data_IF_418633635376
#
_entry.id   IF_418633635376
#
_cell.length_a   1.000
_cell.length_b   1.000
_cell.length_c   1.000
_cell.angle_alpha   90.00
_cell.angle_beta   90.00
_cell.angle_gamma   90.00
#
_symmetry.space_group_name_H-M   'P 1'
#
loop_
_entity.id
_entity.type
_entity.pdbx_description
1 polymer ?
#
# COMPACT_ATOMS: atom_id res chain seq x y z
N UNK A 1 -6.10 9.51 -26.66
CA UNK A 1 -7.69 9.06 -25.99
C UNK A 1 -8.31 10.55 -26.65
N UNK A 2 -9.49 10.05 -26.98
CA UNK A 2 -10.32 11.79 -27.46
C UNK A 2 -10.45 12.58 -25.86
N UNK A 3 -11.02 13.41 -26.17
CA UNK A 3 -11.06 14.41 -24.72
C UNK A 3 -12.48 14.24 -24.54
N UNK A 4 -13.66 14.00 -25.31
CA UNK A 4 -15.40 13.49 -24.94
C UNK A 4 -15.02 12.16 -23.95
N UNK A 5 -14.09 11.13 -24.18
CA UNK A 5 -14.37 10.06 -23.49
C UNK A 5 -13.55 10.18 -22.06
N UNK A 6 -12.68 11.16 -22.01
CA UNK A 6 -11.47 11.43 -20.79
C UNK A 6 -13.11 12.65 -20.15
N UNK A 7 -13.65 12.91 -20.13
CA UNK A 7 -14.80 14.11 -19.41
C UNK A 7 -15.97 13.15 -19.05
N UNK A 8 -16.05 12.40 -19.49
CA UNK A 8 -17.14 11.02 -19.31
C UNK A 8 -16.73 10.40 -18.42
N UNK A 9 -15.58 9.92 -18.23
CA UNK A 9 -14.68 8.99 -16.98
C UNK A 9 -14.66 9.95 -16.01
N UNK A 10 -14.30 11.13 -16.08
CA UNK A 10 -14.46 12.15 -15.03
C UNK A 10 -15.77 12.46 -14.57
N UNK A 11 -16.56 12.11 -15.65
CA UNK A 11 -17.96 12.20 -14.72
C UNK A 11 -18.18 11.20 -13.98
N UNK A 12 -18.58 9.71 -14.32
CA UNK A 12 -17.94 9.13 -13.60
C UNK A 12 -17.64 9.21 -12.23
N UNK A 13 -16.44 8.99 -12.52
CA UNK A 13 -15.75 9.45 -11.33
C UNK A 13 -16.15 10.37 -10.29
N UNK A 14 -16.36 11.68 -10.60
CA UNK A 14 -17.28 12.26 -9.76
C UNK A 14 -18.36 11.80 -8.99
N UNK A 15 -19.19 11.49 -9.96
CA UNK A 15 -20.45 10.58 -9.63
C UNK A 15 -20.29 9.57 -8.30
N UNK A 16 -19.09 8.73 -8.13
CA UNK A 16 -19.19 7.38 -7.54
C UNK A 16 -18.55 8.09 -6.31
N UNK A 17 -17.78 8.62 -6.83
CA UNK A 17 -16.71 9.24 -5.34
C UNK A 17 -17.84 10.05 -4.24
N UNK A 18 -18.29 10.34 -4.95
CA UNK A 18 -20.12 11.32 -3.44
C UNK A 18 -19.97 10.41 -2.63
N UNK A 19 -19.85 9.11 -2.50
CA UNK A 19 -20.69 7.63 -1.74
C UNK A 19 -19.67 7.59 -1.07
N UNK A 20 -18.42 7.80 -1.16
CA UNK A 20 -17.31 7.45 -0.12
C UNK A 20 -16.37 8.69 0.12
N UNK A 21 -16.67 10.03 -0.05
CA UNK A 21 -15.80 10.76 -0.11
C UNK A 21 -15.35 11.59 1.46
N UNK A 22 -16.12 11.12 2.57
CA UNK A 22 -16.03 10.92 3.89
C UNK A 22 -15.53 9.65 4.64
N UNK A 23 -15.46 8.77 3.85
CA UNK A 23 -15.33 7.29 4.39
C UNK A 23 -13.66 6.81 4.30
N UNK A 24 -12.75 7.37 4.24
CA UNK A 24 -11.19 7.85 4.15
C UNK A 24 -10.65 8.66 5.35
N UNK A 25 -10.58 8.46 6.26
CA UNK A 25 -10.15 9.65 7.52
C UNK A 25 -8.74 9.15 8.02
N UNK A 26 -8.27 10.33 8.55
CA UNK A 26 -6.69 10.22 8.83
C UNK A 26 -6.84 9.14 10.25
N UNK A 27 -6.01 8.24 10.37
CA UNK A 27 -5.31 7.54 11.33
C UNK A 27 -3.23 7.88 11.16
N UNK A 28 -3.14 8.70 12.58
CA UNK A 28 -1.90 9.07 12.29
C UNK A 28 -1.73 8.18 13.67
N UNK A 29 -1.26 7.10 13.32
CA UNK A 29 -1.08 6.02 14.46
C UNK A 29 0.72 6.56 14.63
N UNK A 30 1.43 5.94 15.81
CA UNK A 30 2.75 6.06 15.90
C UNK A 30 3.19 4.84 16.46
N UNK A 31 4.44 4.17 16.39
CA UNK A 31 5.17 3.32 17.65
C UNK A 31 6.36 3.63 18.36
N UNK A 32 6.41 3.25 19.65
CA UNK A 32 7.42 3.96 20.43
C UNK A 32 8.79 2.74 19.84
N UNK A 33 9.40 2.13 19.57
CA UNK A 33 10.34 1.33 18.81
C UNK A 33 11.29 2.65 18.00
N UNK A 34 10.58 3.43 17.23
CA UNK A 34 10.95 4.61 16.45
C UNK A 34 11.44 6.07 16.97
N UNK A 35 10.81 6.26 18.19
CA UNK A 35 10.63 7.39 19.05
C UNK A 35 12.43 8.25 18.93
N UNK A 36 13.33 7.18 19.94
CA UNK A 36 14.77 7.77 19.53
C UNK A 36 15.21 7.90 18.74
N UNK A 37 14.98 6.89 17.25
CA UNK A 37 15.21 7.32 15.80
C UNK A 37 14.71 8.39 15.43
N UNK A 38 13.34 9.40 15.38
CA UNK A 38 12.95 9.64 15.08
C UNK A 38 13.30 11.24 15.76
N UNK A 39 13.75 11.20 16.98
CA UNK A 39 14.58 12.50 17.52
C UNK A 39 15.87 12.76 17.14
N UNK A 40 16.57 11.15 16.33
CA UNK A 40 17.76 11.92 16.33
C UNK A 40 18.32 13.36 15.26
N UNK A 41 18.78 14.23 15.79
CA UNK A 41 19.30 15.30 15.13
C UNK A 41 19.89 15.18 13.85
N UNK A 42 20.99 13.44 13.62
CA UNK A 42 21.98 13.35 12.72
C UNK A 42 20.84 12.99 11.28
N UNK A 43 19.09 12.53 11.57
CA UNK A 43 18.83 12.48 10.17
C UNK A 43 18.32 13.44 9.49
N UNK A 44 18.58 13.44 8.37
CA UNK A 44 18.06 14.35 7.52
C UNK A 44 16.33 14.08 6.58
N UNK A 45 15.66 14.71 6.72
CA UNK A 45 14.25 14.93 5.95
C UNK A 45 13.61 13.84 5.53
N UNK A 46 14.58 13.24 4.39
CA UNK A 46 14.11 12.10 3.35
C UNK A 46 14.49 10.92 4.41
N UNK A 47 15.43 11.14 5.51
CA UNK A 47 15.04 9.44 6.00
C UNK A 47 13.71 9.76 7.50
N UNK A 48 13.75 10.96 8.08
CA UNK A 48 12.93 10.94 8.79
C UNK A 48 11.25 10.67 8.09
N UNK A 49 11.32 11.27 7.02
CA UNK A 49 9.81 10.44 6.40
C UNK A 49 9.68 9.19 6.66
N UNK A 50 11.17 8.93 6.36
CA UNK A 50 10.67 6.91 5.91
C UNK A 50 10.02 6.56 7.22
N UNK A 51 11.12 7.17 7.99
CA UNK A 51 10.90 6.57 9.85
C UNK A 51 9.18 6.99 10.49
N UNK A 52 9.00 8.18 10.00
CA UNK A 52 7.59 8.18 10.28
C UNK A 52 6.52 7.38 9.31
N UNK A 53 6.47 7.09 8.16
CA UNK A 53 6.19 5.85 7.49
C UNK A 53 5.84 4.51 8.38
N UNK A 54 7.33 4.31 9.07
CA UNK A 54 7.83 2.75 9.32
C UNK A 54 6.60 2.81 10.11
N UNK A 55 6.75 4.05 11.64
CA UNK A 55 6.14 4.32 12.88
C UNK A 55 4.51 3.84 12.77
N UNK A 56 4.03 4.70 11.58
CA UNK A 56 2.60 4.62 11.17
C UNK A 56 2.33 2.98 10.90
N UNK A 57 3.20 2.83 10.42
CA UNK A 57 2.83 0.86 9.96
C UNK A 57 2.97 0.11 11.44
N UNK A 58 3.80 -0.14 12.24
CA UNK A 58 3.66 -0.38 13.58
C UNK A 58 2.64 0.00 14.33
N UNK A 59 2.19 1.46 14.56
CA UNK A 59 1.53 1.68 15.52
C UNK A 59 -0.22 1.34 14.86
N UNK A 60 0.06 1.35 13.62
CA UNK A 60 -1.41 0.53 12.82
C UNK A 60 -1.95 -1.01 13.39
N UNK A 61 -0.50 -1.57 13.12
CA UNK A 61 -0.62 -3.18 13.72
C UNK A 61 -0.53 -3.01 14.83
N UNK A 62 -0.44 -2.40 16.10
CA UNK A 62 -0.37 -2.68 17.44
C UNK A 62 -2.07 -2.10 17.60
N UNK A 63 -2.70 -1.09 17.50
CA UNK A 63 -4.00 -0.18 17.42
C UNK A 63 -5.13 -1.40 16.89
N UNK A 64 -4.61 -2.00 15.71
CA UNK A 64 -6.02 -3.33 15.59
C UNK A 64 -5.30 -4.67 15.70
N UNK A 65 -4.49 -5.25 17.18
CA UNK A 65 -4.03 -5.99 18.08
C UNK A 65 -3.73 -7.08 17.05
N UNK A 66 -2.54 -6.86 15.68
CA UNK A 66 -2.22 -7.46 14.81
C UNK A 66 -1.02 -8.16 15.11
N UNK A 67 0.08 -7.85 16.05
CA UNK A 67 0.96 -7.63 17.08
C UNK A 67 0.74 -9.01 17.38
N UNK A 68 0.58 -10.35 17.32
CA UNK A 68 0.48 -11.55 18.21
C UNK A 68 1.51 -12.56 18.34
N UNK A 69 1.81 -13.07 18.90
CA UNK A 69 2.38 -14.02 18.94
C UNK A 69 2.36 -15.28 18.27
N UNK A 70 2.96 -16.06 17.92
CA UNK A 70 3.10 -16.90 17.00
C UNK A 70 2.58 -16.68 15.08
N UNK A 71 2.93 -15.49 15.24
CA UNK A 71 2.52 -14.81 14.02
C UNK A 71 4.22 -15.08 12.91
N UNK A 72 3.70 -15.18 11.40
CA UNK A 72 4.91 -15.18 10.56
C UNK A 72 3.99 -13.58 9.67
N UNK A 73 4.83 -12.46 10.36
CA UNK A 73 4.81 -11.15 9.38
C UNK A 73 5.38 -11.60 7.57
N UNK A 74 4.87 -11.08 6.90
CA UNK A 74 4.89 -11.21 5.47
C UNK A 74 5.27 -9.92 5.24
N UNK A 75 6.32 -8.90 4.79
CA UNK A 75 6.54 -7.94 4.05
C UNK A 75 6.61 -8.22 2.61
N UNK A 76 5.81 -8.24 1.81
CA UNK A 76 5.88 -8.16 0.05
C UNK A 76 6.17 -6.75 -0.30
N UNK A 77 7.28 -6.84 -1.38
CA UNK A 77 8.08 -5.90 -1.72
C UNK A 77 8.63 -5.25 -1.11
N UNK A 78 9.98 -6.14 -0.01
CA UNK A 78 10.08 -5.52 1.14
C UNK A 78 11.27 -4.51 0.64
N UNK A 79 11.85 -4.92 -0.34
CA UNK A 79 12.76 -3.60 -0.96
C UNK A 79 14.21 -4.25 0.23
N UNK A 80 14.45 -3.01 0.48
CA UNK A 80 15.94 -2.88 1.72
C UNK A 80 15.70 -3.43 2.76
N UNK A 81 14.79 -4.21 3.14
CA UNK A 81 13.86 -4.88 4.53
C UNK A 81 13.72 -3.73 5.39
N UNK A 82 13.89 -2.52 4.99
CA UNK A 82 13.60 -1.09 6.74
C UNK A 82 12.33 -1.68 7.24
N UNK A 83 10.80 -2.22 6.92
CA UNK A 83 9.80 -2.47 7.50
C UNK A 83 9.77 -3.63 8.45
N UNK A 84 10.54 -4.44 7.37
CA UNK A 84 11.29 -5.59 8.11
C UNK A 84 12.06 -5.99 9.68
N UNK A 85 13.38 -4.49 9.57
CA UNK A 85 13.69 -4.14 10.55
C UNK A 85 13.44 -3.74 11.63
N UNK A 86 12.40 -2.53 11.66
CA UNK A 86 12.09 -2.03 12.51
C UNK A 86 10.72 -3.16 13.34
N UNK A 87 10.12 -4.14 12.49
CA UNK A 87 9.03 -5.43 12.80
C UNK A 87 9.86 -6.26 13.83
N UNK A 88 10.81 -6.59 13.09
CA UNK A 88 11.99 -7.50 14.12
C UNK A 88 12.06 -7.02 15.47
N UNK A 89 12.93 -5.56 15.37
CA UNK A 89 12.89 -4.96 16.80
C UNK A 89 11.34 -4.47 17.93
N UNK A 90 10.23 -4.72 17.00
CA UNK A 90 9.29 -4.66 17.66
C UNK A 90 8.53 -6.07 18.15
N UNK A 91 8.90 -7.10 18.13
CA UNK A 91 8.49 -8.28 18.18
C UNK A 91 9.52 -8.61 18.93
N UNK A 92 10.82 -8.09 19.25
CA UNK A 92 11.95 -8.52 20.14
C UNK A 92 11.59 -7.79 21.51
N UNK A 93 10.83 -6.85 21.17
CA UNK A 93 10.74 -5.86 22.41
C UNK A 93 9.49 -6.19 23.29
N UNK A 94 8.53 -7.03 22.39
CA UNK A 94 7.46 -7.77 22.83
C UNK A 94 7.45 -9.22 23.14
N UNK A 95 8.38 -9.60 23.35
CA UNK A 95 9.08 -10.89 23.49
C UNK A 95 8.52 -12.26 22.90
N UNK A 96 8.21 -11.50 21.85
CA UNK A 96 6.92 -12.30 20.67
C UNK A 96 8.17 -13.64 20.08
N UNK A 97 8.87 -14.53 20.62
CA UNK A 97 9.71 -15.75 20.52
C UNK A 97 9.47 -16.27 19.43
N UNK A 98 8.25 -16.28 19.23
CA UNK A 98 7.74 -17.83 18.41
C UNK A 98 7.32 -17.31 16.72
N UNK A 99 7.20 -15.66 16.93
CA UNK A 99 7.16 -15.09 15.66
C UNK A 99 8.40 -15.08 14.69
N UNK A 100 8.01 -14.47 13.59
CA UNK A 100 8.85 -14.70 12.48
C UNK A 100 8.52 -13.49 11.53
N UNK A 101 9.34 -12.71 10.99
CA UNK A 101 9.44 -12.12 9.62
C UNK A 101 10.03 -12.55 8.63
N UNK A 102 8.70 -12.75 7.69
CA UNK A 102 9.39 -12.86 5.85
C UNK A 102 9.41 -11.75 5.14
N UNK A 103 10.56 -11.62 4.30
CA UNK A 103 10.81 -11.01 3.31
C UNK A 103 10.43 -11.57 2.16
N UNK A 104 10.00 -10.92 0.93
CA UNK A 104 9.89 -10.99 -0.15
C UNK A 104 10.25 -9.89 -1.46
N UNK A 105 10.97 -10.27 -2.19
CA UNK A 105 11.53 -9.05 -3.14
C UNK A 105 12.08 -10.23 -4.07
N UNK A 106 11.52 -9.07 -5.63
CA UNK A 106 11.28 -9.98 -7.13
C UNK A 106 13.28 -9.49 -7.02
N UNK A 107 13.84 -8.19 -7.22
CA UNK A 107 15.26 -7.55 -7.17
C UNK A 107 15.92 -7.86 -6.29
N UNK A 108 16.91 -8.27 -6.70
CA UNK A 108 18.45 -8.27 -6.16
C UNK A 108 19.21 -7.30 -6.10
N UNK A 109 18.79 -6.83 -4.34
CA UNK A 109 19.08 -5.63 -3.41
C UNK A 109 20.54 -5.86 -3.26
N UNK A 110 21.17 -5.01 -2.98
CA UNK A 110 22.56 -4.60 -1.69
C UNK A 110 21.52 -4.04 -0.65
N UNK A 111 20.60 -5.85 0.11
CA UNK A 111 20.25 -5.62 1.73
C UNK A 111 21.48 -5.55 2.83
N UNK A 112 21.29 -4.00 2.66
CA UNK A 112 22.07 -3.07 4.38
C UNK A 112 21.94 -3.48 5.69
N UNK A 113 20.15 -4.03 5.35
CA UNK A 113 19.62 -4.25 6.91
C UNK A 113 19.68 -5.40 7.31
N UNK A 114 19.56 -6.56 6.15
CA UNK A 114 19.90 -7.93 6.59
C UNK A 114 21.24 -8.37 7.51
N UNK A 115 22.14 -7.50 7.58
CA UNK A 115 23.19 -7.64 8.28
C UNK A 115 23.15 -7.22 9.58
N UNK A 116 21.79 -6.34 9.73
CA UNK A 116 21.51 -5.71 11.34
C UNK A 116 20.56 -7.00 11.84
N UNK A 117 19.51 -7.94 11.16
CA UNK A 117 18.23 -8.35 11.04
C UNK A 117 19.22 -9.72 11.93
N UNK A 118 20.69 -10.46 11.48
CA UNK A 118 21.34 -11.43 11.62
C UNK A 118 21.31 -11.32 13.18
N UNK A 119 21.14 -10.03 13.62
CA UNK A 119 21.47 -10.13 15.56
C UNK A 119 20.35 -10.33 16.66
N UNK A 120 19.11 -10.09 15.75
CA UNK A 120 17.75 -10.19 16.03
C UNK A 120 17.43 -11.75 16.94
N UNK A 121 16.64 -11.58 18.29
CA UNK A 121 16.27 -12.97 18.43
C UNK A 121 14.79 -13.37 17.64
N UNK A 122 14.71 -12.94 16.69
CA UNK A 122 13.28 -13.31 15.77
C UNK A 122 13.78 -13.62 14.66
N UNK A 123 13.25 -14.97 13.86
CA UNK A 123 13.46 -15.67 13.01
C UNK A 123 13.41 -14.72 11.91
N UNK A 124 14.03 -13.95 10.99
CA UNK A 124 14.44 -13.37 9.86
C UNK A 124 14.24 -13.85 8.55
N UNK A 125 13.52 -14.57 7.59
CA UNK A 125 13.83 -15.12 6.69
C UNK A 125 13.76 -14.24 5.51
N UNK A 126 14.29 -14.42 4.57
CA UNK A 126 14.29 -13.31 3.25
C UNK A 126 14.04 -14.53 2.12
N UNK A 127 13.52 -14.19 1.03
CA UNK A 127 13.09 -14.72 -0.15
C UNK A 127 13.18 -14.32 -1.12
N UNK A 128 14.10 -14.55 -2.57
CA UNK A 128 13.88 -13.96 -3.81
C UNK A 128 13.06 -14.21 -4.80
N UNK A 129 11.75 -13.66 -4.92
CA UNK A 129 10.34 -14.42 -5.51
C UNK A 129 9.80 -13.30 -6.27
N UNK A 130 8.80 -13.28 -7.23
CA UNK A 130 7.94 -12.74 -7.98
C UNK A 130 6.70 -13.41 -7.36
N UNK A 131 6.13 -12.57 -6.62
CA UNK A 131 4.83 -12.09 -5.85
C UNK A 131 3.59 -13.21 -6.69
N UNK A 132 3.34 -12.73 -7.83
CA UNK A 132 2.64 -13.79 -9.08
C UNK A 132 2.84 -14.89 -8.63
N UNK A 133 4.30 -15.53 -8.85
CA UNK A 133 4.60 -17.27 -8.37
C UNK A 133 4.60 -17.83 -6.88
N UNK A 134 4.24 -16.64 -5.94
CA UNK A 134 4.41 -17.12 -4.15
C UNK A 134 3.82 -18.19 -4.19
N UNK A 135 3.66 -19.36 -3.69
CA UNK A 135 2.87 -20.06 -2.83
C UNK A 135 3.32 -19.89 -1.35
N UNK A 136 2.72 -18.89 -1.08
CA UNK A 136 2.86 -18.81 0.89
C UNK A 136 2.98 -20.00 1.44
N UNK A 137 2.20 -20.69 1.44
CA UNK A 137 1.54 -22.10 2.42
C UNK A 137 2.39 -23.27 2.79
N UNK A 138 3.47 -23.44 1.43
CA UNK A 138 4.80 -23.76 0.81
C UNK A 138 6.11 -23.44 1.95
N UNK A 139 5.89 -22.33 2.17
CA UNK A 139 7.24 -21.41 3.03
C UNK A 139 7.34 -22.58 4.41
N UNK A 140 8.35 -22.68 5.03
CA UNK A 140 8.93 -23.25 6.25
C UNK A 140 7.98 -22.11 7.58
N UNK A 141 8.34 -20.55 7.19
CA UNK A 141 8.11 -20.56 8.53
C UNK A 141 6.57 -19.41 8.54
N UNK A 142 5.88 -19.58 7.35
CA UNK A 142 4.28 -19.74 7.12
C UNK A 142 3.80 -21.26 7.49
N UNK A 143 4.14 -22.35 7.48
CA UNK A 143 4.08 -23.75 7.63
C UNK A 143 3.71 -23.63 9.04
N UNK A 144 4.70 -23.22 9.40
CA UNK A 144 5.10 -23.03 11.03
C UNK A 144 4.13 -22.33 11.98
N UNK A 145 4.00 -21.49 11.29
CA UNK A 145 2.89 -20.22 12.59
C UNK A 145 2.01 -20.88 12.46
N UNK A 146 1.20 -19.87 13.62
CA UNK A 146 -0.49 -20.48 13.60
C UNK A 146 -0.93 -19.42 12.96
N UNK A 147 -0.58 -18.05 13.15
CA UNK A 147 -1.44 -16.98 12.04
C UNK A 147 -0.28 -15.75 11.13
N UNK A 148 -0.98 -15.26 10.28
CA UNK A 148 -0.03 -14.78 8.90
C UNK A 148 -0.86 -13.37 9.54
N UNK A 149 0.43 -12.32 9.42
CA UNK A 149 0.25 -10.74 8.85
C UNK A 149 0.17 -10.66 7.36
N UNK A 150 -0.11 -9.82 6.30
CA UNK A 150 0.26 -8.95 5.65
C UNK A 150 0.74 -7.62 5.42
N UNK A 151 2.28 -7.41 4.98
CA UNK A 151 2.68 -5.86 5.44
C UNK A 151 3.33 -5.27 3.91
N UNK A 152 2.89 -4.44 3.83
CA UNK A 152 3.74 -3.72 2.84
C UNK A 152 3.82 -1.83 2.69
N UNK A 153 4.65 -1.41 2.41
CA UNK A 153 5.08 -0.25 2.34
C UNK A 153 5.92 -0.60 0.94
N UNK A 154 4.94 0.50 0.58
CA UNK A 154 5.19 1.41 -0.93
C UNK A 154 5.22 0.30 -2.17
N UNK A 155 4.23 -0.75 -2.18
CA UNK A 155 4.32 -1.66 -3.00
C UNK A 155 3.14 -1.17 -4.62
N UNK A 156 4.14 -1.29 -5.27
CA UNK A 156 3.94 -0.20 -6.63
C UNK A 156 2.35 -0.99 -7.60
N UNK A 157 1.59 -0.82 -8.35
CA UNK A 157 1.01 -1.13 -9.10
C UNK A 157 0.41 -2.31 -8.73
N UNK A 158 0.30 -3.22 -9.83
CA UNK A 158 -0.29 -4.83 -9.78
C UNK A 158 0.71 -5.66 -8.90
N UNK A 159 1.32 -5.08 -8.15
CA UNK A 159 2.14 -6.01 -7.05
C UNK A 159 1.70 -5.92 -5.41
N UNK A 160 0.58 -4.76 -6.01
CA UNK A 160 -0.63 -4.70 -4.84
C UNK A 160 -1.80 -5.42 -4.86
N UNK A 161 -2.01 -5.73 -5.85
CA UNK A 161 -3.32 -6.96 -6.31
C UNK A 161 -2.72 -8.04 -6.37
N UNK A 162 -2.03 -8.69 -7.02
CA UNK A 162 -0.74 -9.85 -7.00
C UNK A 162 -0.73 -9.82 -4.93
N UNK A 163 0.13 -9.04 -4.15
CA UNK A 163 0.10 -9.35 -2.97
C UNK A 163 -1.27 -9.64 -2.58
N UNK A 164 -2.42 -9.27 -2.54
CA UNK A 164 -4.23 -9.42 -1.91
C UNK A 164 -4.26 -10.71 -2.35
N UNK A 165 -3.97 -11.07 -3.69
CA UNK A 165 -4.71 -12.57 -4.23
C UNK A 165 -3.58 -13.33 -3.59
N UNK A 166 -1.98 -13.30 -3.12
CA UNK A 166 -1.07 -14.07 -3.15
C UNK A 166 -2.14 -14.57 -1.09
N UNK A 167 -2.08 -13.40 -0.60
CA UNK A 167 -2.23 -13.31 0.98
C UNK A 167 -4.12 -14.70 0.95
N UNK A 168 -4.94 -14.29 0.35
CA UNK A 168 -5.58 -14.65 -0.14
C UNK A 168 -5.98 -16.20 -0.04
N UNK A 169 -4.86 -16.44 -1.42
CA UNK A 169 -5.01 -17.92 -1.64
C UNK A 169 -4.42 -18.66 -0.73
N UNK A 170 -3.36 -17.53 0.53
CA UNK A 170 -2.98 -18.57 1.74
C UNK A 170 -3.76 -19.01 2.78
N UNK A 171 -5.40 -17.84 2.94
CA UNK A 171 -6.11 -18.24 3.82
C UNK A 171 -6.95 -19.32 3.05
N UNK A 172 -7.19 -19.40 2.18
CA UNK A 172 -7.94 -20.39 1.16
C UNK A 172 -7.38 -21.98 1.07
N UNK A 173 -5.88 -22.02 1.57
CA UNK A 173 -5.26 -23.61 1.52
C UNK A 173 -5.35 -23.71 3.38
N UNK A 174 -5.67 -23.07 4.25
CA UNK A 174 -6.32 -23.86 5.23
C UNK A 174 -5.25 -22.87 6.56
N UNK A 175 -4.47 -21.65 6.08
CA UNK A 175 -3.84 -20.68 6.69
C UNK A 175 -4.16 -19.70 7.31
N UNK A 176 -4.47 -19.24 8.88
CA UNK A 176 -4.80 -18.23 9.21
C UNK A 176 -4.26 -16.91 8.83
N UNK A 177 -4.88 -16.40 7.92
CA UNK A 177 -4.79 -14.81 7.39
C UNK A 177 -5.17 -14.19 8.51
N UNK A 178 -4.85 -13.83 9.58
CA UNK A 178 -5.72 -12.49 10.54
C UNK A 178 -5.62 -11.28 10.07
N UNK A 179 -4.47 -10.70 9.37
CA UNK A 179 -4.87 -9.55 8.92
C UNK A 179 -3.77 -9.32 8.18
N UNK A 180 -3.78 -7.44 7.73
CA UNK A 180 -2.91 -7.08 6.96
C UNK A 180 -3.08 -5.45 7.44
N UNK A 181 -1.88 -4.78 6.95
CA UNK A 181 -1.61 -3.03 6.81
C UNK A 181 -0.88 -2.86 5.38
N UNK A 182 -1.65 -2.43 4.27
CA UNK A 182 -0.84 -1.95 2.92
C UNK A 182 -0.62 -0.70 2.85
N UNK A 183 0.14 -0.11 2.30
CA UNK A 183 0.40 0.96 1.77
C UNK A 183 0.57 0.72 0.53
N UNK A 184 -0.01 1.81 -0.65
CA UNK A 184 0.10 1.49 -1.84
C UNK A 184 0.24 2.66 -2.35
N UNK A 185 1.75 2.39 -3.83
CA UNK A 185 2.52 3.33 -4.55
C UNK A 185 2.05 3.10 -5.69
N UNK A 186 2.27 4.43 -6.92
CA UNK A 186 1.89 4.12 -7.96
C UNK A 186 1.15 3.48 -8.93
N UNK A 187 -0.23 3.63 -8.51
CA UNK A 187 -1.58 3.67 -9.07
C UNK A 187 -1.36 3.44 -10.55
N UNK A 188 -0.88 4.58 -11.17
CA UNK A 188 -0.59 4.17 -12.73
C UNK A 188 -0.46 2.95 -13.64
N UNK A 189 0.08 2.04 -13.03
CA UNK A 189 0.66 0.73 -13.14
C UNK A 189 0.08 -0.03 -12.77
N UNK A 190 -1.39 0.05 -12.45
CA UNK A 190 -2.49 -1.09 -12.17
C UNK A 190 -2.96 -0.85 -13.77
N UNK A 191 -3.33 -2.36 -13.92
CA UNK A 191 -3.90 -3.10 -14.93
C UNK A 191 -5.38 -3.76 -14.77
N UNK A 192 -6.12 -3.70 -15.33
CA UNK A 192 -7.40 -4.22 -15.36
C UNK A 192 -7.25 -5.95 -14.68
N UNK A 193 -6.53 -6.45 -15.88
CA UNK A 193 -6.66 -8.15 -15.47
C UNK A 193 -5.95 -8.25 -14.31
N UNK A 194 -5.31 -7.58 -13.73
CA UNK A 194 -4.57 -7.91 -12.17
C UNK A 194 -5.35 -7.27 -10.83
N UNK A 195 -6.02 -6.35 -11.55
CA UNK A 195 -6.58 -5.69 -10.17
C UNK A 195 -7.99 -6.59 -9.98
N UNK A 196 -8.32 -6.56 -8.61
CA UNK A 196 -8.68 -7.25 -7.50
C UNK A 196 -10.25 -7.25 -7.45
N UNK A 197 -10.05 -5.46 -7.67
CA UNK A 197 -11.74 -4.52 -7.30
C UNK A 197 -12.38 -4.67 -8.22
N UNK A 198 -12.60 -5.63 -8.93
CA UNK A 198 -13.51 -5.57 -10.94
C UNK A 198 -15.04 -5.17 -10.44
N UNK A 199 -14.83 -6.29 -9.45
CA UNK A 199 -16.91 -6.59 -9.10
C UNK A 199 -17.21 -5.14 -9.16
N UNK A 200 -16.32 -4.49 -7.96
CA UNK A 200 -17.14 -3.32 -7.38
C UNK A 200 -17.45 -2.15 -8.70
N UNK A 201 -16.08 -2.05 -9.55
CA UNK A 201 -15.99 -1.32 -10.86
C UNK A 201 -17.09 -1.97 -11.81
N UNK A 202 -17.23 -2.72 -11.90
CA UNK A 202 -18.38 -3.44 -13.21
C UNK A 202 -19.67 -2.85 -12.68
N UNK A 203 -19.71 -3.00 -11.36
CA UNK A 203 -21.15 -3.00 -10.72
C UNK A 203 -21.47 -1.45 -10.57
N UNK A 204 -20.47 -0.48 -10.54
CA UNK A 204 -20.78 1.18 -10.47
C UNK A 204 -20.46 1.36 -12.19
N UNK A 205 -20.52 1.12 -12.86
CA UNK A 205 -20.99 1.31 -14.28
C UNK A 205 -19.18 1.63 -14.90
N UNK A 206 -18.14 1.13 -14.37
CA UNK A 206 -16.24 1.66 -14.77
C UNK A 206 -16.46 0.10 -15.32
N UNK A 207 -16.08 0.38 -16.24
CA UNK A 207 -15.07 -1.01 -17.56
C UNK A 207 -13.64 -0.76 -17.17
N UNK A 208 -12.99 -1.68 -17.83
CA UNK A 208 -11.64 -1.74 -18.56
C UNK A 208 -10.86 -0.33 -19.00
N UNK A 209 -11.65 -0.39 -20.32
CA UNK A 209 -11.24 1.00 -20.29
C UNK A 209 -11.13 2.16 -19.83
N UNK A 210 -12.13 2.18 -18.94
CA UNK A 210 -12.38 3.70 -18.02
C UNK A 210 -11.19 3.49 -17.08
N UNK A 211 -11.20 2.07 -16.56
CA UNK A 211 -10.15 1.97 -15.52
C UNK A 211 -8.39 2.11 -16.23
N UNK A 212 -8.49 1.92 -17.12
CA UNK A 212 -7.09 2.60 -18.03
C UNK A 212 -6.77 3.84 -17.78
N UNK A 213 -7.80 4.52 -18.12
CA UNK A 213 -8.01 6.06 -18.26
C UNK A 213 -7.81 6.54 -16.69
N UNK A 214 -8.09 5.77 -15.80
CA UNK A 214 -8.60 6.37 -14.15
C UNK A 214 -6.97 6.09 -14.03
N UNK A 215 -6.35 5.18 -13.94
CA UNK A 215 -4.83 4.84 -13.74
C UNK A 215 -4.23 6.27 -14.45
N UNK A 216 -4.29 6.51 -15.91
CA UNK A 216 -3.56 7.37 -16.33
C UNK A 216 -4.32 8.97 -15.38
N UNK A 217 -5.34 9.19 -14.77
CA UNK A 217 -5.42 10.43 -14.23
C UNK A 217 -4.75 10.66 -12.81
N UNK A 218 -4.23 9.19 -12.06
CA UNK A 218 -4.13 9.23 -10.74
C UNK A 218 -2.82 9.92 -10.54
N UNK A 219 -1.88 9.79 -12.01
CA UNK A 219 -0.41 10.84 -11.89
C UNK A 219 -1.05 12.25 -11.54
N UNK A 220 -2.13 12.95 -12.16
CA UNK A 220 -2.23 14.22 -11.72
C UNK A 220 -1.93 14.25 -10.32
N UNK A 221 -2.67 13.58 -9.51
CA UNK A 221 -2.76 13.48 -7.64
C UNK A 221 -1.05 13.54 -7.41
N UNK A 222 -0.73 13.25 -7.86
CA UNK A 222 1.36 12.67 -7.61
C UNK A 222 2.11 13.74 -8.21
N UNK A 223 1.61 13.89 -9.37
CA UNK A 223 2.93 15.02 -10.15
C UNK A 223 1.91 16.41 -10.60
N UNK A 224 0.55 16.55 -10.34
CA UNK A 224 0.20 18.23 -10.65
C UNK A 224 0.02 18.36 -12.09
N UNK A 225 1.39 17.98 -13.01
CA UNK A 225 1.62 18.21 -13.92
C UNK A 225 1.81 17.36 -14.95
N UNK A 226 1.84 15.74 -14.86
CA UNK A 226 2.01 14.69 -15.55
C UNK A 226 3.42 14.67 -15.59
N UNK A 227 4.21 14.88 -15.05
CA UNK A 227 5.66 14.96 -15.20
C UNK A 227 6.41 14.25 -13.79
N UNK A 228 7.52 13.62 -14.29
CA UNK A 228 8.24 13.16 -13.69
C UNK A 228 9.16 13.96 -12.74
N UNK A 229 9.85 13.65 -11.64
CA UNK A 229 10.20 14.18 -10.04
C UNK A 229 11.83 14.85 -10.97
N UNK A 230 11.90 14.49 -11.69
CA UNK A 230 13.29 15.12 -12.42
C UNK A 230 13.10 15.82 -13.71
N UNK A 231 12.27 16.27 -13.85
CA UNK A 231 11.61 16.95 -14.83
C UNK A 231 11.71 18.02 -14.28
N UNK A 232 11.04 17.81 -13.00
CA UNK A 232 10.56 19.42 -12.17
C UNK A 232 11.73 19.89 -11.86
N UNK A 233 12.85 19.70 -11.72
CA UNK A 233 14.12 20.18 -11.35
C UNK A 233 14.77 21.06 -12.02
N UNK A 234 14.27 20.80 -13.62
CA UNK A 234 14.80 21.92 -14.27
C UNK A 234 13.70 22.71 -15.29
N UNK A 235 12.55 22.85 -14.84
CA UNK A 235 11.28 23.24 -15.10
C UNK A 235 10.97 24.64 -14.03
N UNK A 236 11.64 25.43 -13.90
CA UNK A 236 11.46 26.70 -13.13
C UNK A 236 10.97 28.07 -14.07
N UNK A 237 11.34 27.75 -15.34
CA UNK A 237 10.19 28.01 -16.58
C UNK A 237 8.92 27.57 -16.74
N UNK A 238 7.70 28.20 -16.51
CA UNK A 238 6.48 27.49 -16.25
C UNK A 238 5.94 27.82 -18.07
N UNK A 239 6.67 26.87 -19.19
CA UNK A 239 5.95 26.57 -20.06
C UNK A 239 6.46 24.89 -20.23
N UNK A 240 5.60 24.09 -20.03
CA UNK A 240 5.27 22.31 -20.70
C UNK A 240 4.31 21.88 -20.16
N UNK A 241 2.78 22.38 -19.75
CA UNK A 241 2.06 21.71 -20.16
C UNK A 241 1.57 21.00 -21.35
N UNK A 242 1.52 19.83 -21.38
CA UNK A 242 1.29 18.86 -22.52
C UNK A 242 0.29 19.37 -22.85
N UNK A 243 0.56 19.85 -24.42
CA UNK A 243 -1.25 20.64 -24.52
C UNK A 243 -2.10 19.48 -25.01
N UNK A 244 -2.18 18.83 -24.84
CA UNK A 244 -3.25 17.68 -24.38
C UNK A 244 -3.93 17.66 -23.54
N UNK A 245 -3.57 18.42 -22.18
CA UNK A 245 -4.24 18.31 -21.19
C UNK A 245 -4.82 19.82 -21.08
N UNK A 246 -4.45 21.36 -21.88
CA UNK A 246 -4.86 21.96 -22.14
C UNK A 246 -6.19 22.70 -22.68
N UNK A 247 -6.60 21.51 -23.27
CA UNK A 247 -8.06 21.20 -24.23
C UNK A 247 -9.44 20.89 -23.29
N UNK A 248 -8.73 20.15 -21.86
CA UNK A 248 -9.66 20.00 -21.32
C UNK A 248 -10.47 21.04 -20.11
N UNK A 249 -10.00 22.31 -20.66
CA UNK A 249 -10.31 23.37 -19.20
C UNK A 249 -10.29 23.08 -18.06
N UNK A 250 -9.55 22.06 -17.49
CA UNK A 250 -9.23 22.00 -15.94
C UNK A 250 -8.50 22.50 -15.76
N UNK A 251 -8.22 23.65 -14.86
CA UNK A 251 -7.22 24.10 -13.77
C UNK A 251 -6.63 22.66 -13.09
N UNK A 252 -5.20 23.28 -12.73
CA UNK A 252 -4.57 22.42 -11.87
C UNK A 252 -4.53 21.98 -10.62
N UNK A 253 -5.93 22.62 -9.77
CA UNK A 253 -6.02 21.76 -8.85
C UNK A 253 -7.64 21.04 -8.85
N UNK A 254 -8.37 21.52 -10.27
CA UNK A 254 -9.37 20.26 -10.49
C UNK A 254 -8.61 18.72 -11.06
N UNK A 255 -7.52 18.92 -11.85
CA UNK A 255 -6.78 18.04 -12.21
C UNK A 255 -6.25 16.81 -11.16
N UNK A 256 -5.31 17.83 -9.88
CA UNK A 256 -5.20 17.28 -8.63
C UNK A 256 -6.61 16.63 -8.23
N UNK A 257 -7.38 16.76 -7.75
CA UNK A 257 -9.04 16.51 -7.14
C UNK A 257 -9.09 15.39 -7.90
N UNK A 258 -9.24 15.67 -9.17
CA UNK A 258 -9.59 13.93 -9.96
C UNK A 258 -8.66 12.89 -9.90
N UNK A 259 -7.23 13.35 -9.78
CA UNK A 259 -6.21 12.16 -9.71
C UNK A 259 -6.51 11.81 -8.20
N UNK A 260 -7.18 12.42 -6.83
CA UNK A 260 -7.16 11.98 -5.68
C UNK A 260 -8.17 10.92 -5.74
N UNK A 261 -9.28 11.89 -6.62
CA UNK A 261 -10.67 10.56 -6.49
C UNK A 261 -10.51 9.67 -7.60
N UNK A 262 -9.48 9.29 -8.77
CA UNK A 262 -9.42 7.96 -8.75
C UNK A 262 -8.51 7.37 -8.01
N UNK A 263 -7.57 7.87 -6.93
CA UNK A 263 -6.67 7.14 -6.14
C UNK A 263 -7.78 6.45 -4.82
N UNK A 264 -8.31 6.94 -4.51
CA UNK A 264 -9.54 6.70 -3.52
C UNK A 264 -10.53 5.69 -3.80
N UNK A 265 -10.96 5.70 -4.89
CA UNK A 265 -11.92 4.71 -5.74
C UNK A 265 -11.06 3.28 -6.02
N UNK A 266 -9.93 3.43 -6.44
CA UNK A 266 -8.98 2.21 -7.01
C UNK A 266 -9.01 1.49 -5.67
N UNK A 267 -8.55 2.11 -4.40
CA UNK A 267 -8.04 1.29 -2.98
C UNK A 267 -9.56 1.23 -2.72
N UNK A 268 -10.68 1.66 -2.99
CA UNK A 268 -12.02 1.32 -2.35
C UNK A 268 -12.66 -0.15 -3.40
N UNK A 269 -12.25 -0.04 -4.37
CA UNK A 269 -12.62 -1.23 -4.44
C UNK A 269 -11.51 -2.47 -3.91
N UNK A 270 -10.75 -2.38 -3.53
CA UNK A 270 -9.53 -3.03 -2.99
C UNK A 270 -10.50 -3.24 -1.94
N UNK A 271 -10.80 -2.43 -1.18
CA UNK A 271 -11.07 -2.63 0.14
C UNK A 271 -12.36 -3.80 0.03
N UNK A 272 -13.50 -3.38 -0.85
CA UNK A 272 -14.51 -4.02 -1.27
C UNK A 272 -14.06 -5.91 -1.19
N UNK A 273 -13.35 -5.54 -2.38
CA UNK A 273 -12.36 -7.46 -2.88
C UNK A 273 -12.37 -7.94 -0.93
N UNK A 274 -11.67 -6.85 -0.40
CA UNK A 274 -11.13 -8.04 1.07
C UNK A 274 -12.40 -8.11 1.69
N UNK A 275 -13.56 -7.43 2.31
CA UNK A 275 -14.93 -7.21 2.58
C UNK A 275 -15.55 -8.52 2.14
N UNK A 276 -15.68 -8.58 0.94
CA UNK A 276 -15.90 -9.92 0.39
C UNK A 276 -15.26 -11.48 0.55
N UNK A 277 -14.03 -11.08 1.05
CA UNK A 277 -13.24 -12.20 1.37
C UNK A 277 -12.74 -12.57 3.11
N UNK A 278 -14.28 -11.99 3.44
CA UNK A 278 -14.10 -11.70 4.75
C UNK A 278 -13.50 -11.36 6.28
N UNK A 279 -12.69 -10.17 5.65
CA UNK A 279 -12.04 -8.93 6.41
C UNK A 279 -13.20 -8.22 6.62
N UNK A 280 -13.06 -7.44 8.13
CA UNK A 280 -13.19 -5.73 8.46
C UNK A 280 -12.04 -5.23 7.74
N UNK A 281 -12.53 -4.01 6.21
CA UNK A 281 -11.10 -3.01 6.40
C UNK A 281 -11.87 -1.96 6.43
N UNK A 282 -10.55 -0.99 7.08
CA UNK A 282 -10.46 0.60 6.79
C UNK A 282 -9.50 0.90 5.44
N UNK A 283 -9.98 1.92 5.44
CA UNK A 283 -9.10 3.02 4.32
C UNK A 283 -8.86 4.16 4.87
N UNK A 284 -7.81 4.36 5.43
CA UNK A 284 -7.07 5.44 6.38
C UNK A 284 -6.08 6.08 5.60
N UNK A 285 -6.09 7.17 5.87
CA UNK A 285 -4.64 8.84 5.68
C UNK A 285 -3.70 8.07 6.72
N UNK A 286 -2.69 6.91 6.11
CA UNK A 286 -1.73 6.73 7.77
C UNK A 286 -0.37 8.02 8.18
N UNK A 287 -0.64 8.50 6.90
CA UNK A 287 0.48 9.97 7.55
C UNK A 287 0.16 11.14 6.49
N UNK A 288 0.36 12.35 6.83
CA UNK A 288 0.08 13.58 6.44
C UNK A 288 0.71 13.58 5.30
N UNK A 289 0.26 14.09 4.31
CA UNK A 289 -0.04 14.62 2.46
C UNK A 289 1.58 15.15 2.61
N UNK A 290 2.10 15.83 3.45
CA UNK A 290 3.52 16.63 3.80
C UNK A 290 4.85 15.42 3.62
N UNK A 291 4.53 14.70 4.23
CA UNK A 291 5.03 13.26 4.54
C UNK A 291 5.22 12.55 3.13
N UNK A 292 4.37 12.06 2.39
CA UNK A 292 4.08 11.75 1.25
C UNK A 292 2.68 11.98 0.43
N UNK A 293 2.68 11.66 -0.47
CA UNK A 293 1.23 11.94 -1.61
C UNK A 293 0.79 10.73 -1.80
N UNK A 294 1.66 9.58 -1.30
CA UNK A 294 1.22 8.26 -1.09
C UNK A 294 1.06 7.45 0.01
N UNK A 295 -0.08 8.10 0.65
CA UNK A 295 -0.50 8.22 2.09
C UNK A 295 -1.73 7.43 2.25
N UNK A 296 -2.51 7.12 1.29
CA UNK A 296 -3.64 5.93 1.65
C UNK A 296 -2.97 4.41 2.09
N UNK A 297 -3.52 3.89 3.04
CA UNK A 297 -3.42 2.74 3.73
C UNK A 297 -4.61 2.11 3.71
N UNK A 298 -4.26 0.21 3.51
CA UNK A 298 -5.55 -0.70 4.05
C UNK A 298 -4.99 -1.07 5.06
N UNK A 299 -6.17 -1.38 5.99
CA UNK A 299 -5.94 -2.04 7.03
C UNK A 299 -7.23 -3.22 7.20
N UNK A 300 -6.80 -4.42 7.25
CA UNK A 300 -7.80 -5.27 7.69
C UNK A 300 -7.79 -6.27 8.33
N UNK A 301 -8.32 -6.83 8.76
CA UNK A 301 -8.89 -7.54 10.19
C UNK A 301 -9.61 -8.99 9.56
N UNK A 302 -9.41 -10.13 10.16
CA UNK A 302 -10.34 -11.62 9.59
C UNK A 302 -11.73 -11.11 10.41
N UNK A 303 -12.53 -11.00 9.65
CA UNK A 303 -14.00 -10.91 10.37
C UNK A 303 -14.03 -12.05 11.65
N UNK A 304 -14.53 -11.60 13.24
CA UNK A 304 -14.65 -13.44 13.88
C UNK A 304 -16.26 -13.62 13.24
N UNK A 305 -15.52 -15.08 12.97
CA UNK A 305 -16.91 -15.30 12.73
C UNK A 305 -18.37 -15.51 13.98
N UNK A 306 -19.19 -14.59 13.93
CA UNK A 306 -20.26 -14.70 14.71
C UNK A 306 -20.21 -16.35 14.85
N UNK A 307 -20.47 -17.16 16.64
CA UNK A 307 -20.58 -18.42 16.53
C UNK A 307 -21.93 -18.70 16.81
#
# INVERSE_FOLDING_TARGET
MPVPQLLEVIAKVNKIHKDIQNSIQEKLATHSVLDEELGNPAYGPATKKHLVQVSSILGLLQEYNLLQDDTCFVELGAGKGKVSYWLAKTLELLRHSSSSVLLVERASLRHKHDNKLDKTDVSVVRIRADIADLLLPEIDTIAKAKHVVGVTKHLCGDATDLALTCLMNCQSSGKDVTGMVMTFCCLHRCHWNTYVGKHFFEHVGINSVDFDIMCGLVSWAVCGSGQSREKRKNDESGLGENERYTQIGLNRCEKETVGKKCKDLINWGRKIYLQNQGFNCDLCYYVNSNITLENVCIIAMKANKEV
#
